data_IF_155505206642
#
_entry.id   IF_155505206642
#
_cell.length_a   1.000
_cell.length_b   1.000
_cell.length_c   1.000
_cell.angle_alpha   90.00
_cell.angle_beta   90.00
_cell.angle_gamma   90.00
#
_symmetry.space_group_name_H-M   'P 1'
#
loop_
_entity.id
_entity.type
_entity.pdbx_description
1 polymer ?
#
# COMPACT_ATOMS: atom_id res chain seq x y z
N UNK A 1 21.65 18.73 -23.55
CA UNK A 1 20.63 18.70 -22.58
C UNK A 1 21.51 17.70 -22.39
N UNK A 2 20.81 16.69 -21.43
CA UNK A 2 21.66 15.75 -19.95
C UNK A 2 22.92 15.13 -20.81
N UNK A 3 21.85 14.36 -22.26
CA UNK A 3 22.94 13.47 -22.82
C UNK A 3 23.96 14.37 -24.06
N UNK A 4 24.22 15.79 -23.85
CA UNK A 4 25.46 16.69 -24.44
C UNK A 4 26.77 16.95 -23.36
N UNK A 5 25.72 16.77 -22.41
CA UNK A 5 26.47 16.78 -21.15
C UNK A 5 27.41 15.33 -20.89
N UNK A 6 26.46 14.84 -20.33
CA UNK A 6 27.00 13.19 -20.63
C UNK A 6 28.02 12.36 -21.40
N UNK A 7 27.53 12.39 -22.50
CA UNK A 7 28.09 11.90 -23.73
C UNK A 7 29.42 12.72 -25.11
N UNK A 8 28.68 13.91 -24.77
CA UNK A 8 29.94 14.82 -25.81
C UNK A 8 30.80 15.24 -24.86
N UNK A 9 30.60 15.57 -23.79
CA UNK A 9 31.38 16.19 -22.47
C UNK A 9 31.00 17.83 -22.86
N UNK A 10 29.74 18.15 -22.82
CA UNK A 10 29.72 19.61 -23.05
C UNK A 10 29.47 20.23 -22.06
N UNK A 11 30.29 21.61 -21.84
CA UNK A 11 29.92 22.30 -20.35
C UNK A 11 28.60 23.07 -20.82
N UNK A 12 27.66 22.67 -20.44
CA UNK A 12 26.14 23.12 -20.73
C UNK A 12 25.36 23.46 -19.10
N UNK A 13 24.04 24.03 -19.14
CA UNK A 13 23.78 24.52 -17.89
C UNK A 13 22.68 23.19 -17.79
N UNK A 14 22.76 22.84 -18.05
CA UNK A 14 21.79 21.17 -18.05
C UNK A 14 21.51 20.87 -16.42
N UNK A 15 22.59 20.84 -15.67
CA UNK A 15 22.48 20.69 -14.00
C UNK A 15 21.79 22.16 -13.15
N UNK A 16 21.67 23.27 -13.76
CA UNK A 16 21.30 24.43 -13.44
C UNK A 16 20.24 24.55 -13.35
N UNK A 17 19.43 23.88 -14.49
CA UNK A 17 18.47 23.99 -15.22
C UNK A 17 17.56 22.91 -14.46
N UNK A 18 17.90 21.82 -14.50
CA UNK A 18 17.26 20.85 -14.24
C UNK A 18 17.15 20.33 -12.92
N UNK A 19 16.07 19.65 -12.28
CA UNK A 19 16.02 19.83 -11.08
C UNK A 19 16.34 18.66 -10.36
N UNK A 20 17.22 18.00 -9.34
CA UNK A 20 17.34 16.96 -8.97
C UNK A 20 16.95 15.65 -8.77
N UNK A 21 15.37 16.03 -8.47
CA UNK A 21 14.04 14.99 -8.22
C UNK A 21 13.13 16.16 -8.87
N UNK A 22 12.38 15.55 -10.08
CA UNK A 22 10.82 15.89 -10.62
C UNK A 22 10.19 15.15 -10.65
N UNK A 23 8.87 15.36 -9.85
CA UNK A 23 7.87 14.36 -9.72
C UNK A 23 6.49 14.98 -10.33
N UNK A 24 5.50 14.48 -10.46
CA UNK A 24 4.02 14.32 -10.80
C UNK A 24 3.10 14.07 -9.42
N UNK A 25 2.56 15.48 -8.88
CA UNK A 25 1.79 14.97 -7.57
C UNK A 25 0.26 14.59 -8.21
N UNK A 26 -0.53 13.71 -8.22
CA UNK A 26 -1.71 13.48 -8.40
C UNK A 26 -2.51 14.21 -7.74
N UNK A 27 -4.06 13.82 -7.98
CA UNK A 27 -5.05 15.18 -7.25
C UNK A 27 -4.67 15.93 -7.58
N UNK A 28 -3.34 16.61 -7.12
CA UNK A 28 -3.32 18.09 -8.02
C UNK A 28 -3.06 17.83 -9.35
N UNK A 29 -2.34 17.00 -9.82
CA UNK A 29 -2.06 16.83 -11.04
C UNK A 29 -0.79 18.12 -11.62
N UNK A 30 -0.32 18.69 -10.86
CA UNK A 30 0.84 19.23 -10.74
C UNK A 30 2.13 18.49 -10.59
N UNK A 31 3.36 19.29 -12.02
CA UNK A 31 4.76 19.16 -11.51
C UNK A 31 5.39 19.69 -10.46
N UNK A 32 5.94 19.10 -9.48
CA UNK A 32 6.77 19.50 -8.56
C UNK A 32 8.14 18.83 -8.46
N UNK A 33 9.06 19.66 -8.02
CA UNK A 33 10.72 19.41 -7.72
C UNK A 33 10.92 19.53 -6.24
N UNK A 34 12.19 18.81 -6.10
CA UNK A 34 13.04 18.79 -4.97
C UNK A 34 14.04 18.34 -4.93
N UNK A 35 15.13 18.86 -3.99
CA UNK A 35 16.60 18.58 -4.26
C UNK A 35 16.76 16.91 -3.75
N UNK A 36 15.82 16.44 -2.70
CA UNK A 36 15.61 14.74 -2.28
C UNK A 36 14.44 14.42 -2.35
N UNK A 37 14.13 12.67 -2.16
CA UNK A 37 13.13 11.87 -2.38
C UNK A 37 13.56 11.37 -0.88
N UNK A 38 12.15 11.29 -0.03
CA UNK A 38 11.25 12.30 -0.18
C UNK A 38 11.62 13.34 0.27
N UNK A 39 10.44 14.58 -0.62
CA UNK A 39 11.05 15.81 -0.24
C UNK A 39 11.64 16.58 1.36
N UNK A 40 12.03 17.84 1.54
CA UNK A 40 12.27 17.70 2.63
C UNK A 40 10.95 18.46 3.50
N UNK A 41 10.36 18.91 3.20
CA UNK A 41 9.24 19.05 3.98
C UNK A 41 8.33 18.39 4.41
N UNK A 42 8.52 17.27 3.58
CA UNK A 42 7.71 16.17 4.36
C UNK A 42 7.98 15.35 5.47
N UNK A 43 6.95 15.50 6.36
CA UNK A 43 7.00 14.99 8.02
C UNK A 43 6.06 13.46 8.06
N UNK A 44 6.73 13.06 9.32
CA UNK A 44 6.08 11.09 8.27
C UNK A 44 5.08 11.11 9.66
N UNK A 45 4.24 11.05 9.04
CA UNK A 45 2.36 10.65 9.94
C UNK A 45 2.29 9.05 10.08
N UNK A 46 1.55 8.93 10.99
CA UNK A 46 1.97 7.54 11.35
C UNK A 46 0.27 7.10 11.61
N UNK A 47 -0.65 6.49 10.73
CA UNK A 47 -1.93 5.92 10.95
C UNK A 47 -1.90 4.22 11.25
N UNK A 48 -2.85 4.38 12.64
CA UNK A 48 -2.86 3.24 13.08
C UNK A 48 -4.11 2.64 12.45
N UNK A 49 -4.04 0.87 11.73
CA UNK A 49 -5.15 0.10 11.69
C UNK A 49 -6.18 -0.39 13.09
N UNK A 50 -7.33 0.11 12.80
CA UNK A 50 -7.95 -0.28 14.23
C UNK A 50 -9.85 -0.62 13.67
N UNK A 51 -10.10 -1.71 14.13
CA UNK A 51 -11.67 -2.08 13.73
C UNK A 51 -12.20 -3.21 14.90
N UNK A 52 -13.49 -3.29 14.95
CA UNK A 52 -14.05 -4.07 15.72
C UNK A 52 -14.74 -5.41 15.35
N UNK A 53 -13.21 -6.02 14.74
CA UNK A 53 -13.05 -7.61 14.08
C UNK A 53 -13.70 -7.60 12.92
N UNK A 54 -14.66 -6.57 12.18
CA UNK A 54 -15.33 -6.61 11.12
C UNK A 54 -14.54 -5.71 9.55
N UNK A 55 -13.61 -5.83 9.72
CA UNK A 55 -12.96 -4.47 8.79
C UNK A 55 -13.11 -5.37 6.83
N UNK A 56 -13.47 -6.39 7.12
CA UNK A 56 -13.77 -7.23 5.89
C UNK A 56 -14.40 -6.42 4.82
N UNK A 57 -14.31 -6.37 3.60
CA UNK A 57 -14.83 -5.29 2.89
C UNK A 57 -15.21 -3.59 3.06
N UNK A 58 -15.71 -3.01 2.20
CA UNK A 58 -16.41 -1.75 1.93
C UNK A 58 -17.49 -1.65 2.78
N UNK A 59 -18.05 -2.59 3.23
CA UNK A 59 -19.03 -3.00 4.29
C UNK A 59 -18.63 -2.71 6.09
N UNK A 60 -17.22 -3.31 5.80
CA UNK A 60 -16.81 -3.35 7.04
C UNK A 60 -16.36 -1.85 7.75
N UNK A 61 -15.84 -1.95 9.25
CA UNK A 61 -15.71 -1.08 10.69
C UNK A 61 -14.20 -0.69 10.40
N UNK A 62 -13.31 -0.76 9.38
CA UNK A 62 -12.08 -0.43 9.34
C UNK A 62 -11.69 0.68 9.18
N UNK A 63 -10.92 1.51 10.11
CA UNK A 63 -10.20 2.71 10.57
C UNK A 63 -9.01 3.19 10.10
N UNK A 64 -8.82 3.87 9.69
CA UNK A 64 -7.40 4.77 9.94
C UNK A 64 -7.29 5.58 10.90
N UNK A 65 -6.67 5.91 12.13
CA UNK A 65 -6.91 6.38 13.31
C UNK A 65 -5.33 6.96 13.54
N UNK A 66 -4.93 7.70 13.49
CA UNK A 66 -3.74 8.86 14.08
C UNK A 66 -3.62 8.45 15.68
N UNK A 67 -4.51 8.20 16.40
CA UNK A 67 -4.27 7.76 17.80
C UNK A 67 -3.77 5.94 17.88
N UNK A 68 -3.27 5.68 18.68
CA UNK A 68 -2.81 4.35 18.52
C UNK A 68 -3.55 3.80 19.37
N UNK A 69 -3.94 2.17 19.00
CA UNK A 69 -4.81 1.13 19.00
C UNK A 69 -5.05 1.16 20.99
N UNK A 70 -6.20 0.35 21.34
CA UNK A 70 -6.30 0.03 23.05
C UNK A 70 -5.57 -0.92 22.84
N UNK A 71 -6.00 -2.11 24.22
CA UNK A 71 -5.43 -3.16 24.51
C UNK A 71 -5.94 -4.29 23.85
N UNK A 72 -7.55 -4.51 23.46
CA UNK A 72 -7.76 -5.13 22.69
C UNK A 72 -8.14 -5.22 21.63
N UNK A 73 -7.59 -6.74 21.10
CA UNK A 73 -7.07 -6.74 19.77
C UNK A 73 -7.79 -6.48 18.59
N UNK A 74 -9.03 -7.47 18.89
CA UNK A 74 -10.22 -7.39 18.48
C UNK A 74 -9.90 -7.44 16.22
N UNK A 75 -9.42 -8.50 16.32
CA UNK A 75 -8.16 -8.70 14.59
C UNK A 75 -9.30 -9.14 13.59
N UNK A 76 -9.07 -8.72 12.64
CA UNK A 76 -9.79 -9.06 11.53
C UNK A 76 -9.25 -10.23 10.96
N UNK A 77 -9.77 -11.12 10.42
CA UNK A 77 -9.82 -12.82 9.73
C UNK A 77 -10.20 -12.30 8.53
N UNK A 78 -9.42 -13.15 7.58
CA UNK A 78 -10.35 -13.54 6.12
C UNK A 78 -9.52 -14.59 5.84
N UNK A 79 -10.54 -14.96 4.81
CA UNK A 79 -10.06 -16.51 4.08
C UNK A 79 -9.08 -16.61 2.90
N UNK A 80 -8.07 -17.20 2.53
CA UNK A 80 -7.59 -16.78 0.82
C UNK A 80 -7.15 -18.37 0.84
N UNK A 81 -8.24 -18.63 -0.40
CA UNK A 81 -8.08 -19.57 -1.23
C UNK A 81 -7.25 -19.01 -3.13
N UNK A 82 -6.07 -20.08 -2.73
CA UNK A 82 -5.54 -19.78 -4.14
C UNK A 82 -5.51 -20.14 -5.44
N UNK A 83 -7.22 -20.39 -5.15
CA UNK A 83 -8.11 -21.05 -6.20
C UNK A 83 -8.64 -20.19 -6.70
N UNK A 84 -9.06 -18.70 -5.76
CA UNK A 84 -9.84 -17.64 -6.22
C UNK A 84 -9.46 -16.39 -5.61
N UNK A 85 -8.05 -16.17 -6.08
CA UNK A 85 -6.97 -15.01 -5.55
C UNK A 85 -7.79 -13.89 -6.12
N UNK A 86 -8.21 -12.89 -5.21
CA UNK A 86 -7.88 -11.15 -5.33
C UNK A 86 -7.37 -10.98 -6.90
N UNK A 87 -7.65 -10.60 -7.96
CA UNK A 87 -7.94 -10.46 -9.34
C UNK A 87 -7.06 -8.61 -8.93
N UNK A 88 -6.49 -8.63 -10.29
CA UNK A 88 -5.22 -7.68 -10.01
C UNK A 88 -5.87 -6.40 -11.20
N UNK A 89 -6.02 -5.35 -10.40
CA UNK A 89 -6.99 -4.56 -11.78
C UNK A 89 -6.74 -2.98 -10.84
N UNK A 90 -5.62 -2.42 -12.35
CA UNK A 90 -4.77 -1.50 -12.52
C UNK A 90 -3.30 -1.54 -11.77
N UNK A 91 -2.94 -0.68 -11.03
CA UNK A 91 -2.01 -0.55 -10.52
C UNK A 91 -0.20 -0.30 -11.45
N UNK A 92 0.23 -0.31 -10.38
CA UNK A 92 1.59 -0.52 -10.77
C UNK A 92 2.51 -1.66 -11.48
N UNK A 93 1.53 -2.30 -12.56
CA UNK A 93 1.70 -3.28 -13.66
C UNK A 93 2.84 -3.38 -14.18
N UNK A 94 4.34 -4.02 -13.93
CA UNK A 94 5.25 -3.98 -15.47
C UNK A 94 5.26 -5.27 -15.77
N UNK A 95 5.56 -5.72 -17.00
CA UNK A 95 6.22 -7.36 -17.14
C UNK A 95 5.20 -8.34 -17.37
N UNK A 96 3.93 -8.08 -17.02
CA UNK A 96 2.44 -9.05 -17.70
C UNK A 96 2.14 -9.02 -18.95
N UNK A 97 2.55 -8.40 -20.17
CA UNK A 97 2.15 -8.24 -21.32
C UNK A 97 0.44 -7.78 -21.38
N UNK A 98 0.15 -8.39 -21.63
CA UNK A 98 -1.18 -7.60 -22.13
C UNK A 98 -2.01 -8.32 -20.99
N UNK A 99 -1.70 -8.94 -19.89
CA UNK A 99 -2.71 -9.90 -19.07
C UNK A 99 -3.58 -8.96 -17.79
N UNK A 100 -2.81 -7.84 -17.89
CA UNK A 100 -3.73 -6.17 -16.91
C UNK A 100 -3.47 -5.55 -17.69
N UNK A 101 -4.38 -4.45 -17.96
CA UNK A 101 -4.18 -2.90 -17.91
C UNK A 101 -3.84 -2.54 -16.55
N UNK A 102 -2.42 -1.53 -16.70
CA UNK A 102 -1.87 -0.74 -15.48
C UNK A 102 -2.77 0.86 -15.68
N UNK A 103 -2.33 1.46 -14.19
CA UNK A 103 -2.95 2.82 -13.91
C UNK A 103 -3.90 2.89 -12.80
N UNK A 104 -4.33 3.79 -12.59
CA UNK A 104 -5.33 4.54 -11.90
C UNK A 104 -6.93 3.37 -12.09
N UNK A 105 -7.66 3.00 -10.79
CA UNK A 105 -8.88 2.00 -11.59
C UNK A 105 -9.58 2.19 -10.32
N UNK A 106 -10.87 2.22 -10.59
CA UNK A 106 -11.97 2.09 -9.08
C UNK A 106 -12.16 1.52 -9.01
N UNK A 107 -11.47 0.52 -7.23
CA UNK A 107 -11.33 -0.85 -6.51
C UNK A 107 -13.10 -1.12 -6.04
N UNK A 108 -14.29 0.00 -5.95
CA UNK A 108 -15.19 -0.46 -5.77
C UNK A 108 -15.54 -1.49 -5.56
N UNK A 109 -15.63 -2.30 -6.69
CA UNK A 109 -16.07 -3.23 -7.05
C UNK A 109 -15.30 -4.57 -6.12
N UNK A 110 -13.96 -4.55 -6.33
CA UNK A 110 -12.92 -5.29 -5.57
C UNK A 110 -13.09 -5.78 -4.34
N UNK A 111 -13.24 -4.19 -3.73
CA UNK A 111 -13.90 -4.19 -2.17
C UNK A 111 -15.14 -4.68 -1.39
N UNK A 112 -16.15 -5.32 -2.70
CA UNK A 112 -16.85 -5.94 -1.76
C UNK A 112 -16.60 -7.64 -1.46
N UNK A 113 -15.30 -8.06 -1.58
CA UNK A 113 -14.83 -9.21 -1.59
C UNK A 113 -14.61 -9.30 0.10
N UNK A 114 -14.64 -9.95 0.77
CA UNK A 114 -14.42 -10.19 2.29
C UNK A 114 -13.04 -11.01 2.32
N UNK A 115 -12.37 -11.19 1.52
CA UNK A 115 -10.84 -11.64 1.41
C UNK A 115 -10.34 -10.12 1.12
N UNK A 116 -11.00 -9.26 0.96
CA UNK A 116 -10.35 -7.62 1.00
C UNK A 116 -10.81 -6.79 2.48
N UNK A 117 -9.68 -6.65 3.52
CA UNK A 117 -9.78 -6.02 4.42
C UNK A 117 -9.37 -4.67 4.46
N UNK A 118 -10.60 -3.54 4.45
CA UNK A 118 -10.67 -2.28 4.13
C UNK A 118 -10.80 -1.24 5.14
N UNK A 119 -9.71 -0.34 5.16
CA UNK A 119 -9.49 0.46 6.32
C UNK A 119 -9.26 2.08 6.13
N UNK A 120 -10.09 2.73 6.07
CA UNK A 120 -10.41 4.39 6.08
C UNK A 120 -10.12 5.25 6.91
N UNK A 121 -9.55 6.52 6.84
CA UNK A 121 -9.10 7.63 7.38
C UNK A 121 -11.23 8.37 7.91
N UNK A 122 -11.28 9.23 8.68
CA UNK A 122 -12.16 9.74 8.53
C UNK A 122 -12.56 10.50 7.18
N UNK A 123 -13.56 11.29 7.18
CA UNK A 123 -13.33 12.11 5.79
C UNK A 123 -12.35 13.48 6.21
N UNK A 124 -11.55 14.01 5.29
CA UNK A 124 -10.00 14.67 5.47
C UNK A 124 -10.96 16.36 5.75
N UNK A 125 -10.59 16.89 6.74
CA UNK A 125 -11.81 18.65 6.44
C UNK A 125 -10.82 19.34 5.91
N UNK A 126 -9.32 19.15 5.43
CA UNK A 126 -8.38 20.06 4.88
C UNK A 126 -7.27 19.34 4.01
N UNK A 127 -6.98 19.27 2.82
CA UNK A 127 -6.63 18.49 1.87
C UNK A 127 -4.84 18.56 2.57
N UNK A 128 -4.55 17.74 2.01
CA UNK A 128 -2.86 17.05 2.70
C UNK A 128 -2.40 16.23 1.15
N UNK A 129 -0.78 16.28 1.34
CA UNK A 129 -0.14 15.97 0.12
C UNK A 129 0.83 14.28 0.86
N UNK A 130 0.21 13.52 0.18
CA UNK A 130 1.17 12.33 0.71
C UNK A 130 1.91 12.24 -0.45
N UNK A 131 3.56 12.46 -0.52
CA UNK A 131 5.08 12.46 -1.13
C UNK A 131 6.07 12.32 -0.81
N UNK A 132 6.30 10.50 -1.26
CA UNK A 132 7.88 9.50 -0.56
C UNK A 132 7.48 8.54 -0.28
N UNK A 133 8.61 7.88 0.25
CA UNK A 133 8.26 6.83 0.36
C UNK A 133 7.44 5.94 1.90
N UNK A 134 6.49 5.12 1.45
CA UNK A 134 5.64 4.40 2.27
C UNK A 134 5.91 3.27 2.92
N UNK A 135 5.82 3.53 4.52
CA UNK A 135 6.63 2.10 5.10
C UNK A 135 4.70 1.88 5.96
N UNK A 136 4.68 0.47 5.98
CA UNK A 136 4.04 -0.42 6.24
C UNK A 136 4.35 -1.84 7.20
N UNK A 137 3.91 -1.39 8.41
CA UNK A 137 4.16 -2.94 9.51
C UNK A 137 2.71 -3.48 9.77
N UNK A 138 2.13 -4.72 9.51
CA UNK A 138 1.25 -5.21 9.46
C UNK A 138 2.15 -6.41 10.89
N UNK A 139 1.04 -6.90 11.49
CA UNK A 139 1.24 -7.59 12.84
C UNK A 139 0.34 -8.73 12.17
N UNK A 140 0.75 -9.92 11.74
CA UNK A 140 -0.40 -11.14 11.04
C UNK A 140 0.04 -12.82 11.92
N UNK A 141 -0.83 -13.22 11.55
CA UNK A 141 -1.09 -14.39 11.78
C UNK A 141 -1.97 -15.24 11.11
N UNK A 142 -1.04 -16.24 10.62
CA UNK A 142 -2.12 -17.77 9.74
C UNK A 142 -2.08 -18.99 10.33
N UNK A 143 -2.83 -19.49 9.97
CA UNK A 143 -2.80 -21.07 10.49
C UNK A 143 -1.88 -21.98 9.25
N UNK A 144 -1.70 -21.51 8.64
CA UNK A 144 -0.63 -22.15 7.13
C UNK A 144 0.88 -21.78 7.21
N UNK A 145 1.96 -22.46 7.01
CA UNK A 145 3.66 -22.16 7.00
C UNK A 145 3.72 -21.31 6.58
N UNK A 146 3.27 -20.84 5.27
CA UNK A 146 3.50 -19.61 4.50
C UNK A 146 2.28 -19.16 3.70
N UNK A 147 2.10 -17.72 3.70
CA UNK A 147 1.58 -17.34 2.74
C UNK A 147 1.66 -15.83 2.09
N UNK A 148 1.06 -15.09 1.57
CA UNK A 148 1.23 -13.48 1.31
C UNK A 148 0.35 -12.66 2.18
N UNK A 149 1.03 -11.52 2.14
CA UNK A 149 -0.24 -10.23 2.51
C UNK A 149 0.25 -9.03 1.73
N UNK A 150 -0.57 -8.80 0.87
CA UNK A 150 -0.26 -7.29 0.17
C UNK A 150 -1.06 -5.76 0.60
N UNK A 151 -0.71 -5.02 0.04
CA UNK A 151 -1.24 -3.87 0.84
C UNK A 151 -1.45 -2.53 -0.31
N UNK A 152 -2.57 -1.52 -0.72
CA UNK A 152 -2.92 -0.99 -1.65
C UNK A 152 -3.19 -0.24 -0.59
N UNK A 153 -2.39 1.29 -1.60
CA UNK A 153 -3.40 2.90 -1.20
C UNK A 153 -3.77 3.31 -2.48
N UNK A 154 -5.04 3.62 -1.85
CA UNK A 154 -6.23 4.34 -2.27
C UNK A 154 -6.59 6.27 -1.86
N UNK A 155 -7.25 6.76 -2.96
CA UNK A 155 -7.59 8.18 -2.46
C UNK A 155 -9.42 7.42 -3.05
N UNK A 156 -10.03 7.94 -2.13
CA UNK A 156 -11.48 7.55 -1.85
C UNK A 156 -12.31 8.70 -2.12
N UNK A 157 -12.88 9.05 -3.11
CA UNK A 157 -13.34 10.43 -3.37
C UNK A 157 -14.96 10.59 -2.85
N UNK A 158 -15.36 11.86 -2.47
CA UNK A 158 -16.58 12.18 -2.09
C UNK A 158 -17.82 11.14 -2.47
N UNK A 159 -17.92 11.24 -3.67
CA UNK A 159 -18.90 9.92 -4.57
C UNK A 159 -18.02 8.55 -4.46
N UNK A 160 -17.75 8.23 -3.21
CA UNK A 160 -17.25 6.72 -3.10
C UNK A 160 -16.36 6.41 -4.05
N UNK A 161 -16.00 6.72 -5.32
CA UNK A 161 -14.84 6.22 -6.23
C UNK A 161 -13.75 6.44 -5.24
N UNK A 162 -13.10 4.86 -6.11
CA UNK A 162 -11.96 4.53 -4.92
C UNK A 162 -10.27 4.22 -6.04
N UNK A 163 -9.95 5.41 -5.82
CA UNK A 163 -9.16 4.96 -7.44
C UNK A 163 -7.78 4.70 -6.42
N UNK A 164 -6.93 3.61 -6.84
CA UNK A 164 -5.73 2.59 -6.42
C UNK A 164 -4.27 4.09 -6.90
N UNK A 165 -3.61 4.44 -5.62
CA UNK A 165 -1.89 4.77 -5.78
C UNK A 165 -1.26 4.03 -5.98
N UNK A 166 -0.67 3.20 -5.23
CA UNK A 166 0.50 1.90 -5.37
C UNK A 166 -0.12 1.18 -4.30
N UNK A 167 0.71 -0.03 -4.58
CA UNK A 167 0.33 -1.17 -4.10
C UNK A 167 1.60 -2.39 -3.81
N UNK A 168 1.54 -2.74 -3.38
CA UNK A 168 2.99 -3.94 -2.99
C UNK A 168 2.42 -5.32 -2.53
N UNK A 169 3.41 -6.04 -1.99
CA UNK A 169 3.17 -7.79 -1.54
C UNK A 169 4.26 -7.85 -0.69
N UNK A 170 3.80 -8.96 0.09
CA UNK A 170 5.39 -9.88 1.20
C UNK A 170 4.81 -10.99 1.50
N UNK A 171 5.67 -12.14 0.61
CA UNK A 171 5.37 -13.02 1.20
C UNK A 171 6.18 -13.18 2.41
N UNK A 172 5.39 -14.56 3.22
CA UNK A 172 5.37 -14.24 4.82
C UNK A 172 7.26 -15.20 4.98
N UNK A 173 7.52 -15.94 4.07
CA UNK A 173 8.69 -16.90 4.31
C UNK A 173 9.87 -15.69 3.92
N UNK A 174 9.65 -14.78 3.57
CA UNK A 174 10.94 -13.71 3.58
C UNK A 174 10.95 -12.81 4.49
N UNK A 175 9.80 -12.32 4.87
CA UNK A 175 10.01 -11.41 5.92
C UNK A 175 10.94 -11.18 6.96
N UNK A 176 11.87 -11.81 6.98
CA UNK A 176 13.15 -11.52 7.50
C UNK A 176 14.46 -11.51 6.76
N UNK A 177 13.99 -10.81 4.99
CA UNK A 177 15.11 -10.98 4.27
C UNK A 177 14.65 -11.79 3.34
N UNK A 178 15.24 -11.96 1.62
CA UNK A 178 14.96 -12.50 0.58
C UNK A 178 16.64 -13.85 0.85
N UNK A 179 17.50 -13.87 1.67
CA UNK A 179 18.47 -14.71 1.56
C UNK A 179 18.38 -16.19 2.21
N UNK A 180 17.04 -16.21 3.18
CA UNK A 180 16.71 -17.44 3.57
C UNK A 180 15.34 -17.55 3.80
N UNK A 181 14.20 -18.32 3.87
CA UNK A 181 13.16 -19.02 4.27
C UNK A 181 12.78 -19.17 5.59
N UNK A 182 12.22 -18.16 6.05
CA UNK A 182 11.50 -18.41 7.75
C UNK A 182 9.92 -19.06 7.26
N UNK A 183 9.40 -20.05 7.90
CA UNK A 183 8.40 -20.66 7.90
C UNK A 183 7.50 -19.63 9.00
N UNK A 184 5.71 -19.39 9.07
CA UNK A 184 4.96 -19.19 10.31
C UNK A 184 4.98 -20.75 10.76
N UNK A 185 4.28 -20.50 12.40
CA UNK A 185 3.99 -21.52 12.90
C UNK A 185 2.65 -20.89 13.47
N UNK A 186 1.41 -22.23 13.36
CA UNK A 186 0.05 -21.46 13.36
C UNK A 186 -0.41 -21.14 14.48
N UNK A 187 -1.04 -20.09 14.35
CA UNK A 187 -1.60 -18.83 15.32
C UNK A 187 -0.68 -17.84 15.92
N UNK A 188 0.60 -18.24 15.47
CA UNK A 188 1.82 -17.37 16.27
C UNK A 188 1.73 -15.83 15.31
N UNK A 189 1.58 -14.92 16.13
CA UNK A 189 1.93 -12.95 15.52
C UNK A 189 3.07 -12.76 15.14
N UNK A 190 3.28 -12.16 13.65
CA UNK A 190 4.45 -11.92 13.14
C UNK A 190 4.23 -10.58 12.88
N UNK A 191 4.92 -9.94 13.11
CA UNK A 191 5.37 -8.70 12.71
C UNK A 191 5.93 -8.79 10.99
N UNK A 192 5.33 -8.09 10.35
CA UNK A 192 5.69 -7.76 8.73
C UNK A 192 6.30 -6.62 7.91
N UNK A 193 7.22 -6.16 7.64
CA UNK A 193 7.42 -4.88 7.11
C UNK A 193 6.77 -5.20 5.42
N UNK A 194 5.62 -4.73 4.93
CA UNK A 194 5.31 -4.89 3.75
C UNK A 194 5.70 -3.67 2.65
N UNK A 195 6.66 -4.00 1.92
CA UNK A 195 7.11 -2.42 0.91
C UNK A 195 8.03 -3.34 0.10
N UNK A 196 8.86 -2.28 -1.01
CA UNK A 196 8.36 -0.73 -0.54
C UNK A 196 7.47 0.08 -1.04
N UNK A 197 7.02 0.69 -1.07
CA UNK A 197 5.54 1.61 -1.49
C UNK A 197 6.18 3.33 -1.98
N UNK A 198 5.87 3.90 -2.94
CA UNK A 198 6.09 5.20 -2.94
C UNK A 198 5.13 5.25 -3.56
N UNK A 199 4.41 7.17 -3.11
CA UNK A 199 3.24 7.89 -3.89
C UNK A 199 3.52 8.91 -3.83
N UNK A 200 3.25 10.04 -4.98
CA UNK A 200 2.71 11.59 -5.34
C UNK A 200 1.26 11.56 -5.49
N UNK A 201 0.87 11.98 -4.17
CA UNK A 201 -1.05 12.41 -4.78
C UNK A 201 -1.50 13.37 -2.99
N UNK A 202 -2.28 14.39 -3.64
CA UNK A 202 -2.89 15.21 -3.38
C UNK A 202 -4.40 14.79 -3.00
N UNK A 203 -4.48 14.46 -1.75
CA UNK A 203 -6.20 14.14 -0.88
C UNK A 203 -6.50 15.13 -0.60
N UNK A 204 -8.10 15.77 -1.41
CA UNK A 204 -8.40 17.15 -1.28
C UNK A 204 -9.48 16.88 -0.01
N UNK A 205 -9.99 18.30 0.20
CA UNK A 205 -10.58 17.88 1.57
C UNK A 205 -11.70 17.65 0.86
N UNK A 206 -12.50 16.42 2.00
CA UNK A 206 -13.35 15.53 1.39
C UNK A 206 -13.22 14.06 1.23
N UNK A 207 -12.16 14.16 0.58
CA UNK A 207 -11.40 12.66 0.25
C UNK A 207 -11.45 11.95 1.82
N UNK A 208 -10.73 10.78 1.34
CA UNK A 208 -10.15 10.04 2.67
C UNK A 208 -8.85 9.03 2.13
N UNK A 209 -8.15 9.01 2.58
CA UNK A 209 -6.69 8.21 2.75
C UNK A 209 -7.58 6.52 3.07
N UNK A 210 -7.50 5.76 2.02
CA UNK A 210 -7.64 4.53 2.79
C UNK A 210 -6.71 3.14 2.00
N UNK A 211 -6.53 2.82 2.89
CA UNK A 211 -5.76 1.08 2.61
C UNK A 211 -6.66 0.19 2.24
N UNK A 212 -6.17 -1.02 1.90
CA UNK A 212 -6.74 -2.26 1.02
C UNK A 212 -5.64 -3.69 1.90
N UNK A 213 -5.97 -4.39 2.89
CA UNK A 213 -5.03 -5.51 3.40
C UNK A 213 -6.00 -7.00 2.68
N UNK A 214 -4.81 -7.54 1.64
CA UNK A 214 -5.08 -9.26 1.41
C UNK A 214 -4.35 -9.81 1.53
N UNK A 215 -4.36 -11.27 0.80
CA UNK A 215 -3.45 -12.13 0.52
C UNK A 215 -2.77 -12.50 -0.93
N UNK A 216 -3.49 -11.72 -1.77
CA UNK A 216 -3.09 -11.96 -3.13
C UNK A 216 -3.37 -10.60 -4.06
N UNK A 217 -2.96 -10.46 -4.97
CA UNK A 217 -3.34 -9.49 -6.19
C UNK A 217 -2.98 -10.50 -7.63
N UNK A 218 -3.53 -10.91 -8.02
CA UNK A 218 -2.92 -11.99 -9.39
C UNK A 218 -3.35 -11.53 -11.02
N UNK A 219 -3.19 -11.24 -11.68
CA UNK A 219 -1.62 -11.99 -12.26
C UNK A 219 -0.36 -10.93 -11.66
N UNK A 220 -0.71 -10.01 -11.41
CA UNK A 220 0.61 -9.29 -10.90
C UNK A 220 1.41 -9.86 -9.79
N UNK A 221 0.95 -10.73 -9.18
CA UNK A 221 1.60 -11.50 -8.29
C UNK A 221 1.76 -12.70 -8.02
N UNK A 222 2.53 -14.12 -8.49
CA UNK A 222 2.08 -15.35 -8.30
C UNK A 222 1.39 -15.63 -6.78
N UNK A 223 0.42 -16.33 -7.02
CA UNK A 223 -0.50 -16.85 -5.90
C UNK A 223 0.52 -17.42 -5.29
N UNK A 224 0.58 -17.12 -3.73
CA UNK A 224 1.35 -18.54 -2.48
C UNK A 224 0.09 -19.77 -2.89
N UNK A 225 0.34 -20.60 -2.60
CA UNK A 225 -0.56 -21.90 -2.68
C UNK A 225 -0.63 -22.59 -0.70
N UNK A 226 0.26 -21.69 -0.17
CA UNK A 226 0.38 -21.33 1.58
C UNK A 226 0.55 -23.23 1.68
N UNK A 227 1.76 -23.81 0.90
CA UNK A 227 1.93 -25.36 1.62
C UNK A 227 3.72 -24.80 2.22
N UNK A 228 4.03 -24.18 1.90
CA UNK A 228 5.13 -23.41 2.04
C UNK A 228 6.23 -24.27 0.80
N UNK A 229 5.56 -24.53 0.40
CA UNK A 229 6.75 -25.25 -0.66
C UNK A 229 7.09 -24.21 -2.08
N UNK A 230 7.89 -25.06 -2.67
CA UNK A 230 8.27 -24.56 -3.78
C UNK A 230 7.10 -24.39 -5.03
N UNK A 231 6.73 -22.86 -5.01
CA UNK A 231 5.33 -22.19 -5.58
C UNK A 231 5.43 -22.23 -7.22
N UNK A 232 6.52 -22.52 -8.33
CA UNK A 232 6.72 -22.17 -9.44
C UNK A 232 6.11 -24.16 -10.35
N UNK A 233 6.41 -25.17 -9.37
CA UNK A 233 6.13 -26.52 -9.46
C UNK A 233 5.02 -27.44 -8.78
N UNK A 234 4.37 -26.56 -7.41
CA UNK A 234 3.86 -27.50 -6.88
C UNK A 234 1.87 -27.31 -7.69
N UNK A 235 1.52 -28.49 -7.70
CA UNK A 235 -0.06 -28.66 -7.83
C UNK A 235 -0.96 -28.80 -6.90
N UNK A 236 -0.58 -28.72 -5.74
CA UNK A 236 -2.01 -28.66 -4.60
C UNK A 236 -1.72 -26.85 -4.25
N UNK A 237 -2.52 -27.05 -3.35
CA UNK A 237 -2.77 -25.53 -2.65
C UNK A 237 -3.77 -25.67 -1.49
N UNK A 238 -3.44 -24.73 -0.04
CA UNK A 238 -4.23 -24.98 1.11
C UNK A 238 -5.25 -23.94 0.69
N UNK A 239 -6.12 -23.72 1.70
CA UNK A 239 -7.03 -22.60 2.15
C UNK A 239 -6.52 -21.89 3.17
N UNK A 240 -5.73 -20.85 3.80
CA UNK A 240 -5.78 -20.01 4.77
C UNK A 240 -6.32 -19.15 5.40
N UNK A 241 -6.28 -18.97 6.92
CA UNK A 241 -7.01 -18.45 7.88
C UNK A 241 -5.81 -17.20 8.11
N UNK A 242 -5.92 -16.18 7.67
CA UNK A 242 -4.94 -14.89 8.03
C UNK A 242 -5.91 -14.16 8.78
N UNK A 243 -5.22 -13.67 9.29
CA UNK A 243 -5.46 -12.73 10.66
C UNK A 243 -4.54 -11.32 10.75
N UNK A 244 -4.81 -10.03 10.97
CA UNK A 244 -4.42 -8.91 10.87
C UNK A 244 -4.76 -8.45 12.39
N UNK A 245 -3.34 -7.96 13.23
CA UNK A 245 -3.78 -7.79 14.64
C UNK A 245 -3.71 -6.41 14.45
N UNK A 246 -4.29 -5.53 15.60
CA UNK A 246 -4.25 -4.13 15.57
C UNK A 246 -4.47 -3.22 17.06
N UNK A 247 -4.12 -4.52 18.20
CA UNK A 247 -4.08 -3.98 19.29
C UNK A 247 -2.69 -3.04 19.78
N UNK A 248 -2.42 -2.76 21.20
CA UNK A 248 -1.48 -1.79 21.56
C UNK A 248 -0.02 -2.51 21.55
N UNK A 249 -0.47 -4.18 21.69
CA UNK A 249 0.63 -5.38 21.34
C UNK A 249 1.09 -5.43 19.89
N UNK A 250 0.03 -4.96 19.39
CA UNK A 250 0.51 -5.37 17.73
C UNK A 250 -0.15 -4.06 16.26
N UNK A 251 0.49 -2.94 17.02
CA UNK A 251 0.22 -2.07 16.22
C UNK A 251 -0.19 -1.53 14.98
N UNK A 252 -0.11 -2.21 14.18
CA UNK A 252 -0.51 -2.25 12.44
C UNK A 252 -0.55 -1.06 12.38
N UNK A 253 0.49 -0.54 11.41
CA UNK A 253 0.28 0.77 10.74
C UNK A 253 1.09 1.19 9.85
N UNK A 254 0.37 2.31 9.04
CA UNK A 254 1.11 3.05 8.12
C UNK A 254 1.84 4.03 8.00
N UNK A 255 3.02 4.50 7.80
CA UNK A 255 3.34 6.01 7.87
C UNK A 255 3.80 6.33 6.59
N UNK A 256 2.93 7.87 6.62
CA UNK A 256 2.65 8.20 5.15
C UNK A 256 3.83 9.38 5.17
N UNK A 257 4.38 9.95 4.15
CA UNK A 257 5.14 11.23 4.11
C UNK A 257 4.26 12.70 3.41
N UNK A 258 3.95 13.08 4.58
CA UNK A 258 3.08 14.50 4.85
C UNK A 258 3.62 15.41 4.29
N UNK A 259 2.95 16.29 3.04
CA UNK A 259 4.05 17.04 2.51
C UNK A 259 2.53 18.65 3.27
N UNK A 260 3.04 19.27 3.78
CA UNK A 260 2.42 20.71 4.19
C UNK A 260 2.96 21.71 2.98
N UNK A 261 1.23 21.92 2.61
CA UNK A 261 0.98 22.81 1.80
C UNK A 261 0.90 23.96 1.73
N UNK A 262 1.05 25.32 1.88
CA UNK A 262 1.61 26.77 2.51
C UNK A 262 -0.22 26.77 1.83
N UNK A 263 -1.45 27.44 2.23
CA UNK A 263 -2.22 28.33 1.43
C UNK A 263 -2.11 28.70 0.60
N UNK A 264 -2.33 28.35 -1.35
CA UNK A 264 -2.04 29.66 -2.07
C UNK A 264 -2.98 31.00 -1.33
N UNK A 265 -2.49 31.92 -1.08
CA UNK A 265 -2.84 32.90 -1.03
C UNK A 265 -3.57 33.69 -2.66
N UNK A 266 -4.63 33.36 -2.75
CA UNK A 266 -5.83 33.10 -4.03
C UNK A 266 -5.14 34.14 -5.18
N UNK A 267 -4.48 33.83 -6.24
CA UNK A 267 -5.03 34.72 -7.24
C UNK A 267 -6.08 34.85 -7.56
N UNK A 268 -6.33 36.18 -7.24
CA UNK A 268 -7.78 36.89 -7.90
C UNK A 268 -8.18 36.94 -9.31
#
# INVERSE_FOLDING_TARGET
GWFDRGLKGEDNDILKQTPRVQYYTMGSNEWQSSDTWPPEKASIATYYLESRGRANSVMGDGVLSIKAPGSDDNPDTFVYDPAYPVPSYGGNVCCTGNAIKGGAFDQRQMETRDDILVYSTNVLKTGLEVSGTIEITLYVSSDVKDTDFTVKLLDVYPDGRAYNLDETIQRARYRKGYKKEVFMKPRKVYKISVGPMSTSNYFSAGHRIRIEVSSSNFPRFTRNLNTGGNNYDETGSIVAHNTVHHSANYPSQIRLPIVERSPRVGSE
#
